data_IF_467948271698
#
_entry.id   IF_467948271698
#
_cell.length_a   1.000
_cell.length_b   1.000
_cell.length_c   1.000
_cell.angle_alpha   90.00
_cell.angle_beta   90.00
_cell.angle_gamma   90.00
#
_symmetry.space_group_name_H-M   'P 1'
#
loop_
_entity.id
_entity.type
_entity.pdbx_description
1 polymer ?
#
# COMPACT_ATOMS: atom_id res chain seq x y z
N UNK A 1 -23.69 59.72 33.65
CA UNK A 1 -24.36 58.24 35.19
C UNK A 1 -22.86 57.63 35.79
N UNK A 2 -21.97 58.12 35.37
CA UNK A 2 -20.30 57.30 36.04
C UNK A 2 -19.49 58.41 36.55
N UNK A 3 -19.69 59.78 36.73
CA UNK A 3 -19.02 60.50 37.48
C UNK A 3 -19.80 60.31 39.11
N UNK A 4 -18.76 60.03 39.93
CA UNK A 4 -18.88 59.82 42.14
C UNK A 4 -19.08 58.44 42.22
N UNK A 5 -19.11 57.41 41.44
CA UNK A 5 -19.08 55.67 41.54
C UNK A 5 -17.82 55.43 41.62
N UNK A 6 -17.32 54.33 42.28
CA UNK A 6 -15.92 54.13 42.32
C UNK A 6 -16.01 52.88 41.42
N UNK A 7 -14.92 52.84 40.47
CA UNK A 7 -14.39 52.21 39.20
C UNK A 7 -14.77 50.56 39.14
N UNK A 8 -14.81 49.70 40.62
CA UNK A 8 -14.76 48.53 40.64
C UNK A 8 -15.96 48.48 40.86
N UNK A 9 -17.05 49.29 40.98
CA UNK A 9 -18.59 49.36 41.44
C UNK A 9 -19.19 49.51 39.39
N UNK A 10 -18.71 50.00 39.17
CA UNK A 10 -19.41 50.33 37.45
C UNK A 10 -18.54 49.20 37.03
N UNK A 11 -17.09 48.74 37.01
CA UNK A 11 -16.87 47.52 36.18
C UNK A 11 -15.90 46.45 37.51
N UNK A 12 -16.33 45.46 38.06
CA UNK A 12 -16.07 44.95 38.55
C UNK A 12 -14.97 43.52 38.77
N UNK A 13 -15.17 42.80 37.08
CA UNK A 13 -14.16 42.24 36.58
C UNK A 13 -13.13 42.75 36.10
N UNK A 14 -13.20 44.09 35.72
CA UNK A 14 -12.24 44.81 35.12
C UNK A 14 -11.12 45.54 36.37
N UNK A 15 -12.46 46.05 37.23
CA UNK A 15 -11.64 46.85 38.20
C UNK A 15 -11.42 46.07 39.40
N UNK A 16 -11.32 44.71 39.66
CA UNK A 16 -10.45 43.91 40.41
C UNK A 16 -9.39 43.56 39.61
N UNK A 17 -9.29 43.39 38.42
CA UNK A 17 -7.79 43.32 38.12
C UNK A 17 -6.99 44.11 37.88
N UNK A 18 -7.55 45.64 37.82
CA UNK A 18 -6.19 46.58 37.39
C UNK A 18 -6.47 47.41 38.71
N UNK A 19 -6.85 47.00 39.69
CA UNK A 19 -6.92 47.69 41.22
C UNK A 19 -5.18 47.73 41.87
N UNK A 20 -5.12 46.68 41.56
CA UNK A 20 -3.28 46.44 42.14
C UNK A 20 -2.68 47.93 41.33
N UNK A 21 -2.66 47.88 40.07
CA UNK A 21 -1.65 48.66 38.83
C UNK A 21 -2.14 50.09 40.11
N UNK A 22 -3.48 50.59 40.29
CA UNK A 22 -3.58 51.94 40.22
C UNK A 22 -3.60 52.48 41.58
N UNK A 23 -3.41 51.22 42.76
CA UNK A 23 -3.01 51.44 44.00
C UNK A 23 -1.01 51.89 44.05
N UNK A 24 -0.56 51.00 42.98
CA UNK A 24 0.52 51.25 42.91
C UNK A 24 1.20 52.74 42.54
N UNK A 25 0.30 53.23 41.14
CA UNK A 25 0.67 54.55 40.70
C UNK A 25 0.25 55.55 41.78
N UNK A 26 -0.82 55.18 42.65
CA UNK A 26 -0.97 56.45 43.70
C UNK A 26 0.23 56.30 44.93
N UNK A 27 0.86 55.37 45.12
CA UNK A 27 1.97 55.03 45.94
C UNK A 27 3.19 55.55 45.70
N UNK A 28 3.18 54.93 44.51
CA UNK A 28 4.69 55.54 43.99
C UNK A 28 4.92 56.72 42.69
N UNK A 29 3.89 56.81 42.48
CA UNK A 29 4.32 58.00 41.81
C UNK A 29 4.81 57.63 40.01
N UNK A 30 4.86 56.63 39.72
CA UNK A 30 5.25 55.91 38.47
C UNK A 30 4.15 55.84 37.78
N UNK A 31 4.47 55.90 36.35
CA UNK A 31 3.25 55.35 35.38
C UNK A 31 3.17 54.24 34.83
N UNK A 32 1.95 53.33 34.43
CA UNK A 32 1.89 52.64 34.06
C UNK A 32 1.34 52.75 32.41
N UNK A 33 2.19 52.28 31.51
CA UNK A 33 2.13 52.17 30.27
C UNK A 33 2.12 50.81 29.31
N UNK A 34 0.80 50.85 28.84
CA UNK A 34 0.53 49.78 27.59
C UNK A 34 0.27 48.49 28.86
N UNK A 35 -0.49 48.74 29.70
CA UNK A 35 -1.10 47.69 30.34
C UNK A 35 -1.83 47.22 29.39
N UNK A 36 -1.99 45.94 29.03
CA UNK A 36 -3.13 45.02 28.33
C UNK A 36 -4.53 44.42 29.70
N UNK A 37 -5.49 44.96 29.30
CA UNK A 37 -6.88 44.18 30.23
C UNK A 37 -7.33 43.82 29.18
N UNK A 38 -7.81 42.35 29.72
CA UNK A 38 -9.43 41.62 28.96
C UNK A 38 -10.02 41.74 29.91
N UNK A 39 -11.71 41.54 29.53
CA UNK A 39 -13.05 41.50 30.35
C UNK A 39 -14.07 41.77 29.75
N UNK A 40 -14.57 41.92 30.44
CA UNK A 40 -16.08 41.85 29.90
C UNK A 40 -16.53 43.58 30.10
N UNK A 41 -17.38 43.95 29.15
CA UNK A 41 -18.34 45.68 29.44
C UNK A 41 -19.63 44.70 30.09
N UNK A 42 -20.46 45.62 31.06
CA UNK A 42 -21.64 45.47 31.84
C UNK A 42 -22.53 45.34 30.57
N UNK A 43 -22.48 46.30 29.47
CA UNK A 43 -23.25 46.89 28.41
C UNK A 43 -23.14 45.63 27.77
N UNK A 44 -22.09 44.68 27.64
CA UNK A 44 -22.38 44.04 26.50
C UNK A 44 -21.60 42.21 27.18
N UNK A 45 -22.11 41.78 27.79
CA UNK A 45 -21.97 40.31 28.70
C UNK A 45 -21.88 39.98 28.02
N UNK A 46 -20.78 38.75 27.75
CA UNK A 46 -20.16 37.16 27.24
C UNK A 46 -20.14 38.16 25.98
N UNK A 47 -19.58 39.01 25.50
CA UNK A 47 -18.34 39.86 25.00
C UNK A 47 -17.08 40.19 25.46
N UNK A 48 -16.10 39.11 25.50
CA UNK A 48 -14.69 39.42 25.65
C UNK A 48 -13.97 40.62 24.54
N UNK A 49 -13.67 41.91 25.28
CA UNK A 49 -12.74 42.75 24.60
C UNK A 49 -11.57 43.00 25.37
N UNK A 50 -10.25 43.39 24.67
CA UNK A 50 -9.24 43.93 25.08
C UNK A 50 -8.78 45.05 24.84
N UNK A 51 -8.43 46.04 25.78
CA UNK A 51 -8.05 47.41 25.58
C UNK A 51 -6.32 47.40 26.00
N UNK A 52 -6.43 47.78 25.80
CA UNK A 52 -4.27 48.99 25.95
C UNK A 52 -4.91 50.04 26.68
N UNK A 53 -4.11 50.06 28.04
CA UNK A 53 -4.65 51.11 29.18
C UNK A 53 -2.61 51.83 29.96
N UNK A 54 -3.35 53.24 29.79
CA UNK A 54 -1.77 54.15 30.12
C UNK A 54 -2.21 54.40 30.85
N UNK A 55 -1.98 54.90 32.24
CA UNK A 55 -2.15 55.41 33.49
C UNK A 55 -1.48 56.44 33.94
N UNK A 56 -1.61 57.36 34.14
CA UNK A 56 -0.67 59.09 34.01
C UNK A 56 -1.25 59.32 35.41
N UNK A 57 0.08 59.80 36.80
CA UNK A 57 -0.16 60.32 37.88
C UNK A 57 -0.34 61.75 37.29
N UNK A 58 -1.12 62.62 38.53
CA UNK A 58 -1.24 64.03 37.89
C UNK A 58 -1.13 64.13 39.75
N UNK A 59 0.08 64.98 39.69
CA UNK A 59 0.53 65.74 41.12
C UNK A 59 0.21 67.04 41.31
N UNK A 60 -0.16 67.32 42.65
CA UNK A 60 -0.62 68.67 43.24
C UNK A 60 0.73 69.75 43.42
N UNK A 61 0.66 70.83 43.55
CA UNK A 61 1.69 71.48 44.27
C UNK A 61 2.70 71.51 45.42
N UNK A 62 2.24 69.85 46.19
CA UNK A 62 3.21 69.24 47.62
C UNK A 62 3.66 68.28 46.89
N UNK A 63 3.37 68.00 45.46
CA UNK A 63 4.26 66.53 44.41
C UNK A 63 3.76 65.26 45.26
N UNK A 64 2.52 65.69 45.84
CA UNK A 64 1.47 64.25 45.59
C UNK A 64 0.78 63.99 44.74
N UNK A 65 0.50 62.72 44.40
CA UNK A 65 -0.18 62.21 43.52
C UNK A 65 -2.15 62.11 43.60
N UNK A 66 -2.90 62.87 43.63
CA UNK A 66 -3.97 63.51 43.46
C UNK A 66 -4.60 63.14 42.81
N UNK A 67 -4.82 62.53 41.98
CA UNK A 67 -5.68 62.15 40.72
C UNK A 67 -4.20 61.34 39.30
N UNK A 68 -4.81 59.92 38.83
CA UNK A 68 -4.87 59.67 38.14
C UNK A 68 -5.74 59.67 36.47
N UNK A 69 -4.85 60.68 35.53
CA UNK A 69 -5.34 60.21 34.19
C UNK A 69 -5.21 58.90 33.58
N UNK A 70 -6.21 58.54 33.31
CA UNK A 70 -6.11 56.89 32.54
C UNK A 70 -7.20 57.12 30.89
N UNK A 71 -5.69 56.98 30.01
CA UNK A 71 -6.11 56.99 28.36
C UNK A 71 -6.55 55.09 28.54
N UNK A 72 -7.24 54.92 27.41
CA UNK A 72 -8.06 53.54 27.53
C UNK A 72 -8.34 53.51 26.03
N UNK A 73 -7.78 52.81 25.24
CA UNK A 73 -7.95 52.01 23.70
C UNK A 73 -8.18 50.95 23.28
N UNK A 74 -9.59 50.61 23.05
CA UNK A 74 -9.97 48.90 22.52
C UNK A 74 -9.11 48.64 21.59
N UNK A 75 -7.94 47.75 22.06
CA UNK A 75 -7.66 46.89 20.38
C UNK A 75 -8.18 45.20 20.55
N UNK A 76 -9.15 45.00 20.12
CA UNK A 76 -10.07 43.68 20.66
C UNK A 76 -10.03 43.48 19.19
N UNK A 77 -10.06 44.41 18.11
CA UNK A 77 -9.66 44.12 16.26
C UNK A 77 -8.88 43.42 16.03
N UNK A 78 -7.15 44.18 16.48
CA UNK A 78 -5.92 44.26 16.23
C UNK A 78 -5.66 42.85 17.01
N UNK A 79 -6.16 42.41 18.30
CA UNK A 79 -5.36 41.35 18.96
C UNK A 79 -6.00 39.89 17.79
N UNK A 80 -7.33 40.23 17.51
CA UNK A 80 -8.28 38.95 16.87
C UNK A 80 -7.18 38.46 15.42
N UNK A 81 -6.77 40.11 14.95
CA UNK A 81 -6.27 39.91 13.77
C UNK A 81 -4.64 39.01 13.92
N UNK A 82 -4.13 39.70 14.82
CA UNK A 82 -2.60 39.14 14.83
C UNK A 82 -2.91 37.83 15.26
N UNK A 83 -3.48 37.48 16.48
CA UNK A 83 -3.99 35.74 16.43
C UNK A 83 -4.49 34.63 15.59
N UNK A 84 -5.06 35.35 14.70
CA UNK A 84 -5.77 34.68 13.11
C UNK A 84 -4.48 34.75 12.31
N UNK A 85 -3.75 35.98 12.59
CA UNK A 85 -2.60 35.49 11.19
C UNK A 85 -1.52 34.75 12.03
N UNK A 86 -1.64 34.61 13.29
CA UNK A 86 -0.05 33.83 13.94
C UNK A 86 -1.53 31.93 13.56
N UNK A 87 -2.34 31.88 13.98
CA UNK A 87 -3.04 30.56 14.01
C UNK A 87 -2.89 29.89 12.52
N UNK A 88 -3.06 31.18 11.44
CA UNK A 88 -3.07 31.01 10.05
C UNK A 88 -1.43 30.46 9.58
N UNK A 89 -0.63 30.90 10.46
CA UNK A 89 1.00 30.75 10.36
C UNK A 89 1.40 29.21 10.64
N UNK A 90 0.45 29.22 11.67
CA UNK A 90 0.82 27.63 12.66
C UNK A 90 0.26 26.53 12.01
N UNK A 91 -0.78 26.65 11.60
CA UNK A 91 -1.87 25.67 10.68
C UNK A 91 -0.72 24.93 9.55
N UNK A 92 -0.09 26.38 8.53
CA UNK A 92 0.81 26.09 7.79
C UNK A 92 2.06 25.69 8.00
N UNK A 93 2.65 25.95 9.54
CA UNK A 93 3.49 25.07 10.02
C UNK A 93 3.77 24.12 10.37
N UNK A 94 2.31 23.31 10.81
CA UNK A 94 1.67 22.41 10.96
C UNK A 94 1.18 21.10 10.11
N UNK A 95 1.01 21.91 8.76
CA UNK A 95 0.88 20.73 7.57
C UNK A 95 2.42 19.94 7.58
N UNK A 96 2.29 18.66 6.96
CA UNK A 96 3.71 18.15 7.30
C UNK A 96 4.24 18.06 5.56
N UNK A 97 3.82 18.77 4.78
CA UNK A 97 4.24 19.09 3.57
C UNK A 97 5.08 20.02 3.63
N UNK A 98 6.49 20.19 2.53
CA UNK A 98 7.21 20.90 2.76
C UNK A 98 6.77 22.11 1.54
N UNK A 99 7.33 23.35 2.36
CA UNK A 99 6.43 24.61 1.79
C UNK A 99 7.78 25.61 1.66
N UNK A 100 7.94 25.99 0.51
CA UNK A 100 8.54 27.23 0.01
C UNK A 100 8.01 28.02 -0.99
N UNK A 101 8.59 29.09 -0.90
CA UNK A 101 8.09 30.82 -1.57
C UNK A 101 9.63 30.91 -2.24
N UNK A 102 9.05 31.41 -3.54
CA UNK A 102 10.17 32.15 -4.17
C UNK A 102 9.31 33.50 -4.91
N UNK A 103 11.17 34.28 -4.95
CA UNK A 103 10.66 35.50 -5.72
C UNK A 103 10.55 35.19 -7.34
N UNK A 104 10.28 36.56 -7.79
CA UNK A 104 10.26 36.07 -9.72
C UNK A 104 11.73 36.43 -10.03
N UNK A 105 12.84 36.25 -9.40
CA UNK A 105 14.25 35.31 -9.30
C UNK A 105 14.25 34.16 -9.10
N UNK A 106 13.43 33.58 -9.11
CA UNK A 106 13.75 32.33 -8.59
C UNK A 106 14.47 32.19 -7.37
N UNK A 107 14.40 32.77 -6.31
CA UNK A 107 15.44 33.11 -4.96
C UNK A 107 14.12 32.65 -3.73
N UNK A 108 14.44 31.77 -3.09
CA UNK A 108 13.89 31.19 -2.01
C UNK A 108 13.60 32.52 -0.68
N UNK A 109 12.39 33.04 -0.77
CA UNK A 109 12.27 34.08 -0.03
C UNK A 109 11.51 33.38 1.32
N UNK A 110 11.29 31.92 1.90
CA UNK A 110 10.43 31.17 2.39
C UNK A 110 10.51 30.18 2.33
N UNK A 111 10.92 29.38 3.54
CA UNK A 111 11.29 27.90 3.86
C UNK A 111 11.05 27.23 4.72
N UNK A 112 10.25 26.73 4.96
CA UNK A 112 9.41 25.79 6.10
C UNK A 112 10.29 24.19 6.93
N UNK A 113 10.26 23.86 8.20
CA UNK A 113 11.09 23.11 8.46
C UNK A 113 10.77 21.49 7.83
N UNK A 114 9.46 21.45 7.26
CA UNK A 114 9.38 20.31 6.37
C UNK A 114 10.12 19.83 5.14
N UNK A 115 10.63 21.17 4.43
CA UNK A 115 11.02 21.59 3.18
C UNK A 115 12.26 21.20 3.84
N UNK A 116 12.86 21.66 5.08
CA UNK A 116 14.12 21.46 5.16
C UNK A 116 14.53 19.91 5.52
N UNK A 117 13.37 18.96 5.98
CA UNK A 117 13.36 17.89 6.27
C UNK A 117 13.66 17.22 4.60
N UNK A 118 12.93 17.71 4.07
CA UNK A 118 12.48 16.97 3.26
C UNK A 118 13.70 17.23 1.89
N UNK A 119 14.77 17.90 2.06
CA UNK A 119 15.88 18.44 1.03
C UNK A 119 16.59 18.32 1.85
N UNK A 120 17.28 18.60 2.81
CA UNK A 120 17.98 18.32 3.82
C UNK A 120 18.89 19.58 4.00
N UNK A 121 18.27 20.72 3.62
CA UNK A 121 18.88 22.08 3.74
C UNK A 121 18.36 22.48 4.74
N UNK A 122 19.22 23.42 5.51
CA UNK A 122 19.18 24.68 6.50
C UNK A 122 18.42 25.50 6.36
N UNK A 123 17.54 25.88 6.44
CA UNK A 123 16.47 27.67 6.07
C UNK A 123 17.53 28.53 5.83
N UNK A 124 18.67 28.97 7.42
CA UNK A 124 19.37 29.90 6.69
C UNK A 124 20.45 29.38 5.96
N UNK A 125 20.79 28.33 5.20
CA UNK A 125 21.41 28.35 3.77
C UNK A 125 20.41 28.67 2.46
N UNK A 126 19.11 28.24 2.61
CA UNK A 126 18.35 28.17 1.60
C UNK A 126 17.96 29.59 1.31
N UNK A 127 17.27 30.20 1.91
CA UNK A 127 17.30 32.09 2.30
C UNK A 127 17.87 32.72 1.30
N UNK A 128 17.37 33.19 -0.38
CA UNK A 128 18.21 34.22 -0.22
C UNK A 128 18.67 33.19 -1.84
N UNK A 129 18.97 32.14 -1.91
CA UNK A 129 19.39 31.06 -3.13
C UNK A 129 18.81 31.24 -3.88
N UNK A 130 19.43 30.39 -5.14
CA UNK A 130 18.30 30.39 -6.10
C UNK A 130 17.75 28.75 -5.86
N UNK A 131 16.32 28.63 -6.35
CA UNK A 131 15.47 27.31 -5.77
C UNK A 131 16.44 26.20 -6.46
N UNK A 132 17.13 26.58 -7.71
CA UNK A 132 17.51 25.37 -8.70
C UNK A 132 18.93 24.88 -7.69
N UNK A 133 19.41 25.54 -6.62
CA UNK A 133 20.58 25.44 -6.10
C UNK A 133 19.72 23.99 -4.45
N UNK A 134 18.65 23.65 -4.32
CA UNK A 134 17.90 22.85 -3.46
C UNK A 134 17.75 21.78 -4.13
N UNK A 135 16.87 21.66 -5.60
CA UNK A 135 16.36 21.20 -6.21
C UNK A 135 16.10 21.02 -7.53
N UNK A 136 16.23 20.21 -8.48
CA UNK A 136 15.46 21.00 -9.86
C UNK A 136 14.43 19.59 -10.33
N UNK A 137 13.59 20.13 -10.90
CA UNK A 137 12.30 19.12 -11.56
C UNK A 137 12.81 18.57 -12.48
N UNK A 138 12.28 17.35 -12.62
CA UNK A 138 12.23 16.32 -13.70
C UNK A 138 11.00 15.87 -13.90
N UNK A 139 10.77 16.43 -15.53
CA UNK A 139 9.19 15.80 -15.46
C UNK A 139 9.35 14.45 -16.03
N UNK A 140 8.08 13.95 -16.19
CA UNK A 140 8.22 12.15 -16.88
C UNK A 140 8.41 12.67 -18.42
N UNK A 141 7.31 13.78 -19.16
CA UNK A 141 7.71 14.26 -20.49
C UNK A 141 7.30 15.93 -20.42
N UNK A 142 8.14 16.19 -21.44
CA UNK A 142 8.09 17.61 -21.75
C UNK A 142 6.77 18.14 -21.90
N UNK A 143 5.57 17.25 -22.47
CA UNK A 143 4.44 18.07 -22.15
C UNK A 143 3.94 17.98 -21.31
N UNK A 144 4.31 17.68 -19.91
CA UNK A 144 3.73 17.29 -18.68
C UNK A 144 4.55 18.85 -17.74
N UNK A 145 5.37 19.58 -18.58
CA UNK A 145 6.34 20.69 -17.77
C UNK A 145 5.85 21.74 -18.34
N UNK A 146 5.18 21.93 -19.89
CA UNK A 146 4.67 22.95 -20.61
C UNK A 146 3.26 23.17 -20.38
N UNK A 147 2.34 21.93 -19.80
CA UNK A 147 0.95 21.88 -18.91
C UNK A 147 1.02 22.66 -17.12
N UNK A 148 2.07 22.27 -16.83
CA UNK A 148 2.23 22.94 -15.32
C UNK A 148 2.33 24.40 -15.84
N UNK A 149 3.54 24.83 -16.91
CA UNK A 149 3.33 26.30 -17.01
C UNK A 149 2.61 26.86 -17.13
N UNK A 150 1.96 26.54 -18.52
CA UNK A 150 0.64 26.93 -19.28
C UNK A 150 -0.48 27.16 -17.71
N UNK A 151 -0.86 25.84 -17.15
CA UNK A 151 -1.68 26.25 -15.62
C UNK A 151 -1.35 27.41 -14.92
N UNK A 152 -0.24 27.54 -14.59
CA UNK A 152 -0.02 28.75 -13.97
C UNK A 152 0.32 30.05 -14.68
N UNK A 153 0.15 30.05 -16.02
CA UNK A 153 -0.08 31.07 -16.17
C UNK A 153 -1.64 31.89 -16.99
N UNK A 154 -2.23 30.73 -16.93
CA UNK A 154 -3.41 30.66 -16.96
C UNK A 154 -4.65 31.12 -15.57
N UNK A 155 -4.24 30.18 -14.80
CA UNK A 155 -5.05 30.04 -13.42
C UNK A 155 -4.33 30.65 -12.25
N UNK A 156 -3.26 30.70 -12.13
CA UNK A 156 -2.20 31.23 -10.88
C UNK A 156 -1.87 29.64 -10.26
N UNK A 157 -2.49 28.81 -10.82
CA UNK A 157 -2.34 27.88 -9.90
C UNK A 157 -2.02 26.29 -10.27
N UNK A 158 -1.27 25.38 -10.34
CA UNK A 158 -1.20 24.24 -10.60
C UNK A 158 -1.25 23.22 -9.69
N UNK A 159 -1.74 21.54 -9.42
CA UNK A 159 -1.43 20.82 -8.72
C UNK A 159 -1.13 19.16 -10.01
N UNK A 160 0.03 18.64 -9.01
CA UNK A 160 0.13 17.32 -9.54
C UNK A 160 1.17 16.74 -9.52
N UNK A 161 1.68 15.55 -10.06
CA UNK A 161 2.99 14.89 -9.09
C UNK A 161 3.94 15.36 -10.20
N UNK A 162 4.91 15.26 -9.64
CA UNK A 162 6.71 15.67 -10.49
C UNK A 162 7.35 14.87 -9.39
N UNK A 163 9.03 15.35 -10.39
CA UNK A 163 9.90 14.07 -9.40
C UNK A 163 11.04 15.55 -9.38
N UNK A 164 11.10 15.39 -8.20
CA UNK A 164 12.50 16.42 -7.88
C UNK A 164 14.13 15.47 -7.78
N UNK A 165 15.02 15.94 -8.12
CA UNK A 165 16.18 15.85 -8.13
C UNK A 165 16.85 16.82 -7.19
N UNK A 166 17.20 16.02 -5.96
CA UNK A 166 17.92 17.02 -5.28
C UNK A 166 19.20 17.48 -4.97
N UNK A 167 19.86 18.60 -4.83
CA UNK A 167 21.59 18.60 -4.39
C UNK A 167 22.60 17.60 -4.85
N UNK A 168 22.20 16.18 -3.72
CA UNK A 168 22.68 15.19 -3.67
C UNK A 168 22.86 14.07 -4.41
N UNK A 169 21.77 14.60 -6.16
CA UNK A 169 21.24 13.38 -6.84
C UNK A 169 20.18 12.65 -6.64
N UNK A 170 19.82 12.51 -5.17
CA UNK A 170 18.78 11.60 -4.71
C UNK A 170 17.56 12.27 -5.41
N UNK A 171 16.99 11.53 -6.57
CA UNK A 171 15.39 11.44 -6.67
C UNK A 171 14.41 11.60 -6.12
N UNK A 172 13.34 12.24 -5.94
CA UNK A 172 12.40 12.10 -5.05
C UNK A 172 11.16 12.67 -6.24
N UNK A 173 9.92 11.78 -5.50
CA UNK A 173 8.31 11.78 -6.08
C UNK A 173 7.82 12.36 -5.55
N UNK A 174 6.92 13.64 -5.86
CA UNK A 174 6.29 14.83 -5.02
C UNK A 174 5.00 14.69 -5.48
N UNK A 175 4.13 14.54 -4.49
CA UNK A 175 2.81 15.72 -4.67
C UNK A 175 2.53 17.22 -5.25
N UNK A 176 2.32 17.82 -6.07
CA UNK A 176 3.02 19.47 -5.86
C UNK A 176 2.02 20.08 -5.79
N UNK A 177 1.73 21.18 -5.26
CA UNK A 177 0.78 22.32 -5.30
C UNK A 177 1.41 23.61 -5.74
N UNK A 178 1.50 24.32 -6.36
CA UNK A 178 2.03 25.63 -6.84
C UNK A 178 0.84 26.73 -7.06
N UNK A 179 1.29 27.79 -6.42
CA UNK A 179 0.26 29.20 -6.68
C UNK A 179 1.06 30.43 -6.91
N UNK A 180 0.60 31.18 -7.31
CA UNK A 180 1.51 32.42 -7.91
C UNK A 180 1.00 33.42 -6.52
N UNK A 181 1.84 33.69 -6.21
CA UNK A 181 1.79 35.05 -5.15
C UNK A 181 1.89 36.46 -5.77
N UNK A 182 0.95 36.68 -5.09
CA UNK A 182 0.55 38.29 -5.68
C UNK A 182 0.50 39.49 -4.58
N UNK A 183 0.81 40.94 -4.82
CA UNK A 183 0.24 41.66 -3.93
C UNK A 183 -0.84 42.19 -3.91
N UNK A 184 -1.16 42.88 -3.14
CA UNK A 184 -2.69 43.46 -2.55
C UNK A 184 -2.88 44.98 -4.18
N UNK A 185 -1.77 44.78 -4.66
CA UNK A 185 -2.12 45.95 -6.11
C UNK A 185 -2.47 44.42 -7.87
N UNK A 186 -2.35 43.44 -7.29
CA UNK A 186 -2.18 42.69 -8.06
C UNK A 186 -1.21 42.29 -8.79
N UNK A 187 -0.14 42.66 -8.20
CA UNK A 187 1.40 42.66 -9.11
C UNK A 187 2.14 41.07 -8.69
N UNK A 188 2.87 40.86 -9.13
CA UNK A 188 2.77 39.46 -9.03
C UNK A 188 4.53 39.10 -8.26
N UNK A 189 4.10 38.77 -7.06
CA UNK A 189 5.57 38.68 -6.26
C UNK A 189 6.46 37.75 -6.27
N UNK A 190 5.55 36.18 -6.76
CA UNK A 190 6.75 35.08 -6.69
C UNK A 190 5.63 33.83 -6.93
N UNK A 191 6.26 32.59 -6.45
CA UNK A 191 5.38 31.53 -6.16
C UNK A 191 5.50 30.59 -5.11
N UNK A 192 4.43 30.21 -4.73
CA UNK A 192 4.62 29.60 -3.36
C UNK A 192 3.96 27.81 -3.77
N UNK A 193 4.93 27.47 -3.03
CA UNK A 193 5.07 25.47 -3.73
C UNK A 193 4.31 24.69 -2.27
N UNK A 194 3.95 23.97 -2.07
CA UNK A 194 3.60 22.78 -1.34
C UNK A 194 3.87 21.39 -2.00
N UNK A 195 5.04 20.93 -1.32
CA UNK A 195 4.94 19.51 -1.83
C UNK A 195 5.15 18.47 -0.93
N UNK A 196 4.46 17.18 -1.10
CA UNK A 196 4.28 16.14 -0.31
C UNK A 196 5.03 14.88 -0.94
N UNK A 197 6.44 14.55 -0.09
CA UNK A 197 7.12 13.39 -0.79
C UNK A 197 5.94 12.43 -1.11
N UNK A 198 5.95 11.20 -1.82
CA UNK A 198 4.95 10.28 -2.07
C UNK A 198 5.78 8.94 -2.33
N UNK A 199 7.50 9.54 -2.42
CA UNK A 199 8.68 7.95 -2.88
C UNK A 199 7.80 6.89 -2.42
N UNK A 200 8.16 6.99 -1.26
CA UNK A 200 7.41 5.82 -0.39
C UNK A 200 6.54 5.04 -0.59
N UNK A 201 5.27 5.82 -0.67
CA UNK A 201 3.92 5.21 -0.96
C UNK A 201 4.18 4.91 -2.78
N UNK A 202 4.18 5.53 -3.47
CA UNK A 202 4.39 5.13 -4.89
C UNK A 202 5.46 3.94 -4.88
N UNK A 203 6.80 4.14 -4.26
CA UNK A 203 7.48 2.54 -4.38
C UNK A 203 6.69 1.23 -4.20
N UNK A 204 6.08 1.51 -2.85
CA UNK A 204 5.35 0.28 -2.15
C UNK A 204 3.76 -0.03 -3.23
N UNK A 205 2.93 0.99 -3.55
CA UNK A 205 1.60 0.69 -4.59
C UNK A 205 2.43 -0.13 -5.99
N UNK A 206 3.80 0.69 -6.27
CA UNK A 206 4.54 0.04 -7.70
C UNK A 206 4.83 -1.63 -7.33
N UNK A 207 5.36 -1.88 -6.18
CA UNK A 207 6.03 -2.79 -5.51
C UNK A 207 5.32 -4.54 -6.09
N UNK A 208 4.02 -3.58 -5.11
CA UNK A 208 2.18 -4.10 -5.44
C UNK A 208 2.11 -4.77 -6.85
N UNK A 209 1.83 -3.97 -7.07
CA UNK A 209 1.40 -4.29 -8.68
C UNK A 209 2.02 -5.02 -9.43
N UNK A 210 3.86 -4.53 -9.13
CA UNK A 210 4.52 -5.78 -10.19
C UNK A 210 4.10 -7.13 -9.65
N UNK A 211 3.90 -7.21 -8.13
CA UNK A 211 3.79 -8.38 -7.81
C UNK A 211 2.17 -9.28 -8.40
N UNK A 212 1.63 -8.34 -7.94
CA UNK A 212 0.07 -9.03 -8.61
C UNK A 212 0.29 -9.05 -10.00
N UNK A 213 0.53 -8.27 -10.39
CA UNK A 213 0.92 -8.51 -12.49
C UNK A 213 1.85 -9.81 -12.85
N UNK A 214 2.87 -10.16 -11.90
CA UNK A 214 3.54 -11.31 -12.16
C UNK A 214 2.86 -12.59 -11.57
N UNK A 215 1.88 -12.40 -10.29
CA UNK A 215 1.54 -13.64 -9.79
C UNK A 215 0.40 -13.84 -11.16
N UNK A 216 -0.57 -12.83 -11.70
CA UNK A 216 -1.84 -13.37 -12.40
C UNK A 216 -1.51 -13.50 -13.51
N UNK A 217 0.29 -13.34 -14.08
CA UNK A 217 0.77 -13.68 -15.62
C UNK A 217 1.44 -15.48 -15.33
N UNK A 218 1.67 -15.55 -14.27
CA UNK A 218 2.45 -17.24 -13.64
C UNK A 218 1.13 -17.52 -13.89
N UNK A 219 0.44 -17.34 -12.68
CA UNK A 219 -1.16 -18.37 -12.62
C UNK A 219 -1.70 -18.54 -14.09
N UNK A 220 -1.86 -17.21 -14.93
CA UNK A 220 -2.73 -17.90 -15.87
C UNK A 220 -1.93 -18.68 -17.22
N UNK A 221 -0.52 -18.56 -16.90
CA UNK A 221 0.26 -19.83 -17.73
C UNK A 221 0.75 -20.64 -17.43
N UNK A 222 0.88 -21.08 -16.37
CA UNK A 222 1.66 -22.70 -15.94
C UNK A 222 0.68 -23.39 -16.72
N UNK A 223 1.56 -24.51 -16.95
CA UNK A 223 0.29 -26.00 -17.74
C UNK A 223 0.06 -26.95 -16.99
N UNK A 224 0.51 -26.97 -15.40
CA UNK A 224 -0.60 -27.32 -14.77
C UNK A 224 -1.77 -27.07 -13.91
N UNK A 225 -2.92 -27.80 -13.93
CA UNK A 225 -4.19 -27.27 -13.26
C UNK A 225 -3.89 -26.92 -11.65
N UNK A 226 -4.23 -26.12 -11.68
CA UNK A 226 -4.20 -25.05 -10.28
C UNK A 226 -5.51 -24.88 -9.66
N UNK A 227 -5.61 -25.09 -8.24
CA UNK A 227 -6.80 -24.64 -7.51
C UNK A 227 -6.85 -24.73 -6.21
N UNK A 228 -7.24 -23.77 -5.54
CA UNK A 228 -7.56 -23.28 -4.00
C UNK A 228 -8.83 -23.96 -3.91
N UNK A 229 -9.05 -25.37 -3.19
CA UNK A 229 -10.53 -24.89 -2.52
C UNK A 229 -10.38 -24.91 -0.68
N UNK A 230 -11.62 -24.36 -0.41
CA UNK A 230 -12.32 -24.63 0.97
C UNK A 230 -12.88 -26.09 1.16
N UNK A 231 -12.27 -26.74 2.77
CA UNK A 231 -12.85 -27.78 2.79
C UNK A 231 -14.56 -27.70 3.74
N UNK A 232 -15.23 -28.50 3.20
CA UNK A 232 -16.68 -28.70 3.73
C UNK A 232 -16.40 -29.61 4.40
N UNK A 233 -16.75 -29.26 5.97
CA UNK A 233 -16.97 -30.37 6.93
C UNK A 233 -18.48 -30.48 7.48
N UNK A 234 -18.51 -31.50 7.87
CA UNK A 234 -20.01 -32.12 9.24
C UNK A 234 -20.15 -31.41 10.40
N UNK A 235 -20.77 -31.64 10.94
CA UNK A 235 -20.33 -31.10 12.89
C UNK A 235 -19.72 -32.17 13.44
N UNK A 236 -19.40 -33.18 12.80
CA UNK A 236 -18.52 -34.31 13.81
C UNK A 236 -16.90 -33.89 13.13
N UNK A 237 -16.71 -33.13 12.37
CA UNK A 237 -15.85 -32.34 11.26
C UNK A 237 -15.11 -33.48 10.51
N UNK A 238 -16.23 -34.11 9.82
CA UNK A 238 -15.34 -35.24 8.84
C UNK A 238 -15.60 -34.44 7.46
N UNK A 239 -14.69 -34.37 6.41
CA UNK A 239 -15.10 -33.60 5.31
C UNK A 239 -15.97 -34.29 4.57
N UNK A 240 -16.76 -33.70 3.75
CA UNK A 240 -18.23 -33.78 3.28
C UNK A 240 -18.21 -33.10 1.24
N UNK A 241 -17.29 -32.40 1.66
CA UNK A 241 -17.47 -31.32 -0.25
C UNK A 241 -16.90 -30.27 0.26
N UNK A 242 -16.05 -29.99 -0.70
CA UNK A 242 -15.46 -28.92 -0.94
C UNK A 242 -15.15 -27.85 -1.65
N UNK A 243 -15.35 -26.92 -1.93
CA UNK A 243 -15.64 -25.60 -2.48
C UNK A 243 -14.83 -25.06 -3.28
N UNK A 244 -14.79 -24.41 -4.73
CA UNK A 244 -13.41 -24.01 -5.33
C UNK A 244 -13.68 -22.32 -5.06
N UNK A 245 -12.47 -22.43 -4.50
CA UNK A 245 -12.11 -20.71 -4.27
C UNK A 245 -11.46 -19.80 -5.25
N UNK A 246 -10.24 -21.19 -6.03
CA UNK A 246 -9.35 -19.80 -7.18
C UNK A 246 -9.41 -21.15 -7.80
N UNK A 247 -9.22 -21.07 -9.27
CA UNK A 247 -8.66 -22.09 -10.22
C UNK A 247 -8.42 -21.03 -11.89
N UNK A 248 -7.02 -21.83 -12.15
CA UNK A 248 -6.63 -21.24 -13.35
C UNK A 248 -6.69 -21.58 -14.22
N UNK A 249 -6.81 -20.97 -15.63
CA UNK A 249 -6.75 -21.47 -17.09
C UNK A 249 -6.40 -23.54 -17.33
N UNK A 250 -5.65 -23.38 -17.04
CA UNK A 250 -5.34 -24.87 -16.92
C UNK A 250 -6.13 -25.93 -16.28
N UNK A 251 -6.61 -25.34 -15.15
CA UNK A 251 -7.76 -26.24 -14.50
C UNK A 251 -8.85 -26.95 -15.38
N UNK A 252 -9.04 -25.81 -15.91
CA UNK A 252 -10.29 -25.87 -17.11
C UNK A 252 -9.83 -27.14 -18.12
N UNK A 253 -8.94 -26.54 -18.60
CA UNK A 253 -8.08 -27.74 -19.78
C UNK A 253 -7.99 -29.39 -19.34
N UNK A 254 -7.58 -28.94 -18.01
CA UNK A 254 -7.42 -30.77 -17.28
C UNK A 254 -8.70 -31.33 -16.85
N UNK A 255 -9.75 -30.55 -16.69
CA UNK A 255 -10.81 -31.20 -15.63
C UNK A 255 -12.30 -31.09 -16.59
N UNK A 256 -12.08 -30.28 -18.20
CA UNK A 256 -13.26 -29.89 -18.57
C UNK A 256 -14.02 -29.07 -17.41
N UNK A 257 -14.17 -28.76 -16.30
CA UNK A 257 -15.00 -28.34 -15.38
C UNK A 257 -14.78 -26.74 -15.61
N UNK A 258 -15.94 -26.36 -16.61
CA UNK A 258 -16.18 -24.62 -16.58
C UNK A 258 -16.47 -24.02 -15.18
N UNK A 259 -16.07 -22.22 -15.24
CA UNK A 259 -16.38 -21.83 -13.77
C UNK A 259 -17.12 -22.61 -13.43
N UNK A 260 -15.71 -23.33 -12.18
CA UNK A 260 -15.66 -24.10 -11.31
C UNK A 260 -15.97 -22.94 -10.05
N UNK A 261 -15.10 -22.04 -9.87
CA UNK A 261 -14.88 -21.00 -8.82
C UNK A 261 -15.93 -20.82 -8.26
N UNK A 262 -16.63 -21.39 -6.85
CA UNK A 262 -18.17 -20.59 -6.31
C UNK A 262 -18.67 -21.82 -6.26
N UNK A 263 -18.35 -22.65 -6.42
CA UNK A 263 -19.23 -24.14 -6.43
C UNK A 263 -18.82 -24.86 -5.78
N UNK A 264 -19.23 -26.44 -5.32
CA UNK A 264 -18.94 -27.42 -4.79
C UNK A 264 -18.51 -28.17 -6.14
N UNK A 265 -17.56 -29.65 -5.50
CA UNK A 265 -17.06 -30.25 -6.69
C UNK A 265 -18.18 -31.34 -6.44
N UNK A 266 -19.34 -31.66 -5.39
CA UNK A 266 -20.65 -32.45 -6.20
C UNK A 266 -21.86 -31.74 -6.79
N UNK A 267 -21.50 -30.09 -6.67
CA UNK A 267 -22.80 -29.29 -7.94
C UNK A 267 -22.11 -29.47 -9.09
N UNK A 268 -21.10 -29.99 -9.24
CA UNK A 268 -20.43 -29.87 -10.60
C UNK A 268 -20.13 -31.40 -11.01
N UNK A 269 -20.00 -32.20 -10.24
CA UNK A 269 -19.95 -33.42 -10.58
C UNK A 269 -20.56 -34.33 -9.26
N UNK A 270 -21.68 -34.36 -9.15
CA UNK A 270 -22.30 -35.20 -8.33
C UNK A 270 -21.90 -36.57 -7.94
N UNK A 271 -21.87 -37.17 -8.84
CA UNK A 271 -21.25 -38.58 -8.96
C UNK A 271 -19.30 -38.70 -8.99
N UNK A 272 -18.78 -38.10 -7.99
CA UNK A 272 -17.37 -37.53 -7.68
C UNK A 272 -17.12 -38.72 -6.72
N UNK A 273 -16.31 -39.45 -7.24
CA UNK A 273 -15.37 -40.15 -6.09
C UNK A 273 -15.14 -40.32 -4.72
N UNK A 274 -15.77 -40.45 -3.22
CA UNK A 274 -15.83 -39.88 -2.38
C UNK A 274 -13.81 -39.77 -1.24
N UNK A 275 -12.84 -40.81 -2.15
CA UNK A 275 -11.63 -40.58 -1.99
C UNK A 275 -10.80 -39.06 -2.41
N UNK A 276 -11.35 -38.64 -3.40
CA UNK A 276 -11.17 -37.17 -3.58
C UNK A 276 -11.26 -35.88 -2.40
N UNK A 277 -12.74 -35.58 -2.23
CA UNK A 277 -12.98 -35.48 -1.01
C UNK A 277 -11.95 -35.87 0.51
N UNK A 278 -12.52 -37.06 0.75
CA UNK A 278 -11.35 -37.74 1.71
C UNK A 278 -9.80 -37.11 1.81
N UNK A 279 -8.75 -37.22 0.83
CA UNK A 279 -7.94 -36.58 0.45
C UNK A 279 -7.52 -35.70 1.05
N UNK A 280 -8.31 -34.36 0.06
CA UNK A 280 -8.47 -33.27 0.03
C UNK A 280 -8.66 -32.45 1.90
N UNK A 281 -9.70 -33.48 2.31
CA UNK A 281 -9.99 -33.31 4.00
C UNK A 281 -8.41 -33.62 4.86
N UNK A 282 -8.20 -34.76 4.70
CA UNK A 282 -7.08 -35.38 5.14
C UNK A 282 -6.21 -34.20 5.11
N UNK A 283 -5.71 -33.52 4.18
CA UNK A 283 -4.83 -32.83 3.79
C UNK A 283 -5.22 -31.92 4.83
N UNK A 284 -6.25 -31.22 4.94
CA UNK A 284 -6.58 -29.59 5.42
C UNK A 284 -6.62 -29.81 6.80
N UNK A 285 -6.85 -31.08 7.16
CA UNK A 285 -7.35 -31.34 8.96
C UNK A 285 -5.82 -31.74 9.23
N UNK A 286 -4.84 -32.80 8.63
CA UNK A 286 -3.29 -32.55 9.24
C UNK A 286 -2.29 -31.60 9.18
N UNK A 287 -2.41 -30.98 7.75
CA UNK A 287 -1.47 -29.97 7.20
C UNK A 287 -0.13 -30.92 6.55
N UNK A 288 -0.39 -32.36 6.46
CA UNK A 288 0.59 -32.81 5.89
C UNK A 288 0.68 -32.86 4.32
N UNK A 289 1.26 -32.60 3.52
CA UNK A 289 1.14 -32.46 1.96
C UNK A 289 1.15 -34.11 1.35
N UNK A 290 0.32 -34.13 0.31
CA UNK A 290 0.34 -35.15 -0.65
C UNK A 290 0.19 -35.26 -1.77
N UNK A 291 0.92 -36.39 -2.54
CA UNK A 291 1.25 -36.48 -3.41
C UNK A 291 0.80 -37.99 -4.48
N UNK A 292 0.49 -37.87 -5.25
CA UNK A 292 -0.06 -39.09 -5.73
C UNK A 292 -0.55 -39.44 -6.90
N UNK A 293 -1.15 -40.32 -7.99
CA UNK A 293 -1.46 -40.85 -8.95
C UNK A 293 -2.95 -41.38 -8.76
N UNK A 294 -4.03 -41.05 -9.43
CA UNK A 294 -5.24 -41.32 -9.11
C UNK A 294 -6.43 -40.73 -10.73
N UNK A 295 -6.95 -42.22 -10.96
CA UNK A 295 -8.26 -42.30 -12.02
C UNK A 295 -9.11 -41.28 -11.12
N UNK A 296 -9.73 -40.26 -12.20
CA UNK A 296 -11.05 -40.65 -11.65
C UNK A 296 -12.11 -40.83 -12.93
N UNK A 297 -12.57 -41.84 -12.86
CA UNK A 297 -13.69 -42.79 -13.65
C UNK A 297 -15.05 -41.83 -13.52
N UNK A 298 -15.40 -40.70 -13.37
CA UNK A 298 -16.52 -39.82 -12.87
C UNK A 298 -15.73 -38.54 -14.20
N UNK A 299 -14.52 -38.49 -14.51
CA UNK A 299 -13.98 -37.54 -15.16
C UNK A 299 -13.66 -38.59 -16.03
N UNK A 300 -13.11 -39.52 -16.27
CA UNK A 300 -12.79 -40.71 -17.57
C UNK A 300 -10.90 -40.09 -17.53
N UNK A 301 -10.34 -39.56 -16.67
CA UNK A 301 -9.03 -39.17 -17.06
C UNK A 301 -8.23 -39.40 -15.59
N UNK A 302 -7.14 -39.31 -15.93
CA UNK A 302 -5.79 -39.90 -14.82
C UNK A 302 -5.25 -38.54 -14.52
N UNK A 303 -5.11 -37.93 -13.11
CA UNK A 303 -4.15 -37.08 -12.62
C UNK A 303 -3.43 -37.56 -11.53
N UNK A 304 -1.83 -37.08 -11.80
CA UNK A 304 -1.06 -36.82 -10.89
C UNK A 304 -0.88 -35.43 -10.36
N UNK A 305 -1.17 -35.64 -8.99
CA UNK A 305 -2.06 -34.87 -8.00
C UNK A 305 -1.21 -34.18 -6.84
N UNK A 306 -0.69 -33.17 -6.65
CA UNK A 306 0.19 -32.52 -5.47
C UNK A 306 -1.03 -31.80 -5.02
N UNK A 307 -1.37 -31.78 -3.42
CA UNK A 307 -2.20 -31.36 -2.47
C UNK A 307 -1.24 -31.05 -1.18
N UNK A 308 -1.80 -29.83 -0.55
CA UNK A 308 -0.64 -29.01 0.61
C UNK A 308 -2.15 -27.91 1.08
N UNK A 309 -1.61 -28.10 2.39
CA UNK A 309 -2.81 -26.78 3.14
C UNK A 309 -2.34 -25.75 2.82
N UNK A 310 -2.85 -24.43 3.05
CA UNK A 310 -2.62 -23.10 2.17
C UNK A 310 -2.99 -22.82 3.87
N UNK A 311 -2.27 -21.13 4.15
CA UNK A 311 -2.20 -20.66 5.12
C UNK A 311 -1.71 -21.14 6.23
N UNK A 312 -2.77 -20.98 7.53
CA UNK A 312 -2.44 -21.56 8.67
C UNK A 312 -2.84 -22.74 9.32
N UNK A 313 -2.46 -23.19 10.91
CA UNK A 313 -3.17 -24.46 11.21
C UNK A 313 -4.60 -24.69 11.23
N UNK A 314 -5.40 -23.57 11.59
CA UNK A 314 -6.24 -23.60 11.12
C UNK A 314 -7.16 -23.75 10.37
N UNK A 315 -6.97 -23.18 8.77
CA UNK A 315 -7.32 -23.03 8.07
C UNK A 315 -7.64 -24.17 7.37
N UNK A 316 -8.74 -23.85 5.95
CA UNK A 316 -9.36 -25.80 5.84
C UNK A 316 -8.92 -25.42 4.13
N UNK A 317 -8.64 -24.18 3.98
CA UNK A 317 -7.69 -24.23 1.95
C UNK A 317 -6.90 -25.02 2.30
N UNK A 318 -7.08 -25.87 1.02
CA UNK A 318 -6.37 -26.73 0.40
C UNK A 318 -5.82 -26.31 -1.31
N UNK A 319 -4.31 -26.23 -1.33
CA UNK A 319 -3.91 -25.76 -3.06
C UNK A 319 -3.59 -27.30 -3.58
N UNK A 320 -3.86 -27.31 -4.73
CA UNK A 320 -3.57 -28.78 -5.56
C UNK A 320 -3.43 -27.98 -7.00
N UNK A 321 -2.12 -28.72 -6.96
CA UNK A 321 -1.48 -28.92 -8.19
C UNK A 321 -1.86 -30.26 -8.73
N UNK A 322 -1.64 -30.08 -10.25
CA UNK A 322 -2.29 -31.47 -10.99
C UNK A 322 -2.33 -31.24 -12.39
N UNK A 323 -1.75 -32.48 -12.50
CA UNK A 323 -1.69 -33.04 -14.21
C UNK A 323 -2.34 -34.30 -14.80
N UNK A 324 -2.94 -33.95 -16.26
CA UNK A 324 -3.71 -34.62 -16.60
C UNK A 324 -2.72 -35.72 -17.44
N UNK A 325 -2.43 -37.04 -16.96
CA UNK A 325 -1.33 -37.58 -17.34
C UNK A 325 -2.05 -39.27 -18.26
N UNK A 326 -3.74 -38.82 -18.33
CA UNK A 326 -4.51 -40.02 -19.57
C UNK A 326 -3.46 -40.49 -20.61
N UNK A 327 -3.35 -39.56 -20.97
CA UNK A 327 -2.29 -39.65 -22.48
C UNK A 327 -1.34 -40.19 -22.31
N UNK A 328 -0.38 -40.25 -21.31
CA UNK A 328 0.82 -41.07 -20.62
C UNK A 328 0.74 -42.45 -20.33
N UNK A 329 -0.55 -42.89 -19.54
CA UNK A 329 -0.76 -43.95 -19.38
C UNK A 329 -1.58 -44.66 -20.23
N UNK A 330 -2.34 -44.53 -20.81
CA UNK A 330 -2.99 -45.20 -22.25
C UNK A 330 -1.89 -45.02 -23.27
N UNK A 331 -0.65 -44.64 -23.22
CA UNK A 331 0.44 -44.96 -24.22
C UNK A 331 1.10 -46.25 -23.73
N UNK A 332 1.40 -46.10 -22.09
CA UNK A 332 2.04 -47.42 -21.64
C UNK A 332 1.37 -48.48 -21.60
N UNK A 333 0.66 -48.11 -21.07
CA UNK A 333 -0.74 -49.53 -21.44
C UNK A 333 -0.60 -50.29 -22.44
N UNK A 334 -1.13 -49.02 -24.00
CA UNK A 334 -1.09 -49.81 -25.46
C UNK A 334 0.92 -50.07 -26.18
N UNK A 335 1.85 -49.81 -25.32
CA UNK A 335 3.04 -50.44 -25.09
C UNK A 335 3.03 -51.97 -24.18
N UNK A 336 2.55 -51.54 -23.03
CA UNK A 336 2.50 -53.17 -22.41
C UNK A 336 1.73 -53.85 -23.38
N UNK A 337 0.44 -53.98 -23.55
CA UNK A 337 -0.74 -55.10 -24.70
C UNK A 337 0.24 -55.27 -26.08
N UNK A 338 1.34 -54.26 -26.46
CA UNK A 338 1.80 -54.86 -27.72
C UNK A 338 2.43 -55.58 -27.47
N UNK A 339 3.33 -55.07 -26.33
CA UNK A 339 4.67 -56.01 -26.14
C UNK A 339 4.02 -57.78 -25.62
N UNK A 340 3.09 -57.76 -25.28
CA UNK A 340 2.71 -59.22 -24.78
C UNK A 340 1.67 -59.53 -26.01
N UNK A 341 1.52 -59.18 -27.02
CA UNK A 341 0.87 -59.29 -27.99
C UNK A 341 1.60 -59.65 -28.83
N UNK A 342 2.90 -59.26 -28.89
CA UNK A 342 4.04 -59.55 -29.69
C UNK A 342 4.36 -60.97 -29.55
N UNK A 343 4.74 -61.05 -28.08
CA UNK A 343 5.88 -62.44 -27.22
C UNK A 343 4.14 -63.41 -27.56
N UNK A 344 3.04 -63.16 -27.64
CA UNK A 344 2.00 -64.59 -28.01
C UNK A 344 2.15 -64.55 -29.08
N UNK A 345 2.13 -63.84 -30.46
CA UNK A 345 2.40 -64.19 -31.64
C UNK A 345 3.69 -65.00 -32.17
N UNK A 346 4.80 -64.57 -31.30
CA UNK A 346 6.36 -65.25 -31.89
C UNK A 346 5.92 -66.67 -30.68
N UNK A 347 5.33 -66.73 -29.73
CA UNK A 347 5.60 -68.09 -29.13
C UNK A 347 4.10 -68.94 -29.64
N UNK A 348 3.38 -68.40 -30.87
CA UNK A 348 2.46 -69.17 -31.28
C UNK A 348 3.28 -69.79 -33.27
N UNK A 349 3.96 -68.84 -33.17
CA UNK A 349 4.58 -69.56 -34.16
C UNK A 349 5.57 -70.73 -34.12
N UNK A 350 5.48 -72.00 -35.21
CA UNK A 350 6.18 -72.93 -35.01
C UNK A 350 7.53 -72.78 -36.02
N UNK A 351 8.25 -71.74 -35.74
CA UNK A 351 9.95 -71.92 -36.18
C UNK A 351 10.53 -71.59 -34.99
N UNK A 352 11.89 -70.80 -35.10
CA UNK A 352 12.57 -70.66 -34.30
C UNK A 352 13.02 -69.03 -34.70
N UNK A 353 12.18 -68.07 -33.35
CA UNK A 353 12.45 -66.57 -34.01
C UNK A 353 13.64 -66.79 -32.27
N UNK A 354 14.40 -66.05 -32.49
CA UNK A 354 15.14 -65.01 -31.55
C UNK A 354 15.72 -63.88 -32.71
N UNK A 355 16.00 -62.89 -31.49
CA UNK A 355 16.46 -61.27 -31.94
C UNK A 355 17.70 -61.37 -30.97
N UNK A 356 18.74 -60.74 -31.44
CA UNK A 356 20.36 -60.62 -31.72
C UNK A 356 20.49 -59.18 -31.48
N UNK A 357 21.58 -58.38 -30.98
CA UNK A 357 22.47 -57.90 -30.98
C UNK A 357 23.21 -57.95 -32.15
N UNK A 358 23.75 -56.75 -32.55
CA UNK A 358 24.93 -57.39 -33.69
C UNK A 358 26.17 -57.89 -32.90
N UNK A 359 26.35 -57.26 -31.40
CA UNK A 359 27.43 -58.32 -30.98
C UNK A 359 27.16 -59.80 -30.92
N UNK A 360 26.03 -60.47 -31.53
CA UNK A 360 25.35 -61.50 -31.37
C UNK A 360 24.61 -61.85 -29.53
N UNK A 361 24.44 -61.16 -28.65
CA UNK A 361 23.34 -61.03 -27.91
C UNK A 361 22.20 -61.15 -27.79
N UNK A 362 21.49 -62.12 -27.23
CA UNK A 362 20.18 -63.00 -27.37
C UNK A 362 19.33 -62.08 -26.85
N UNK A 363 18.71 -60.90 -27.15
CA UNK A 363 17.51 -60.47 -26.77
C UNK A 363 16.50 -60.78 -26.18
N UNK A 364 15.91 -62.01 -27.14
CA UNK A 364 14.02 -62.81 -27.23
C UNK A 364 14.54 -63.75 -28.32
N UNK A 365 13.59 -64.76 -27.65
CA UNK A 365 13.54 -66.09 -27.78
C UNK A 365 12.42 -66.39 -27.69
N UNK A 366 12.23 -67.13 -29.30
CA UNK A 366 10.29 -67.76 -28.63
C UNK A 366 10.47 -68.96 -27.94
N UNK A 367 9.48 -69.77 -27.47
CA UNK A 367 8.94 -70.63 -26.52
C UNK A 367 9.23 -71.49 -27.54
N UNK A 368 9.42 -71.72 -28.95
CA UNK A 368 9.26 -73.13 -29.53
C UNK A 368 11.29 -73.26 -29.85
N UNK A 369 11.83 -72.21 -29.78
CA UNK A 369 13.32 -72.18 -29.60
C UNK A 369 14.21 -72.40 -28.18
N UNK A 370 13.08 -72.08 -27.43
CA UNK A 370 13.58 -72.38 -25.84
C UNK A 370 13.44 -74.02 -25.60
N UNK A 371 12.25 -74.16 -25.85
CA UNK A 371 12.01 -76.05 -25.48
C UNK A 371 12.60 -76.86 -26.88
N UNK A 372 12.67 -76.46 -28.07
CA UNK A 372 13.94 -77.24 -28.50
C UNK A 372 15.07 -77.23 -28.19
N UNK A 373 15.73 -76.50 -27.47
CA UNK A 373 17.16 -76.03 -27.08
C UNK A 373 17.19 -76.68 -25.50
N UNK A 374 16.01 -76.98 -25.06
CA UNK A 374 15.82 -77.33 -23.80
C UNK A 374 16.41 -76.53 -22.66
N UNK A 375 15.94 -75.07 -23.09
CA UNK A 375 16.72 -73.99 -22.18
C UNK A 375 15.64 -73.04 -21.64
N UNK A 376 15.72 -72.25 -20.53
CA UNK A 376 15.17 -71.26 -20.11
C UNK A 376 15.09 -69.66 -20.25
N UNK A 377 14.06 -69.13 -20.45
CA UNK A 377 14.23 -67.97 -20.94
C UNK A 377 15.32 -67.10 -20.14
N UNK A 378 15.21 -67.19 -18.76
CA UNK A 378 16.08 -66.40 -17.82
C UNK A 378 17.36 -66.66 -17.70
N UNK A 379 18.11 -68.09 -18.91
CA UNK A 379 19.05 -68.91 -18.63
C UNK A 379 20.21 -68.11 -19.79
N UNK A 380 19.02 -67.65 -21.04
CA UNK A 380 19.77 -67.05 -22.28
C UNK A 380 19.91 -65.59 -22.24
N UNK A 381 18.59 -65.21 -22.00
CA UNK A 381 18.32 -63.77 -23.00
C UNK A 381 19.79 -63.00 -21.68
N UNK A 382 20.06 -62.11 -22.56
CA UNK A 382 21.45 -61.26 -22.50
C UNK A 382 23.02 -61.99 -22.56
N UNK A 383 22.58 -62.92 -22.54
CA UNK A 383 24.09 -63.26 -23.27
C UNK A 383 24.36 -63.80 -24.84
N UNK A 384 25.60 -64.08 -25.16
CA UNK A 384 26.19 -64.48 -26.18
C UNK A 384 25.26 -65.59 -26.90
N UNK A 385 24.94 -65.61 -27.73
CA UNK A 385 24.30 -66.60 -28.84
C UNK A 385 25.69 -67.30 -29.26
N UNK A 386 26.05 -68.27 -29.25
CA UNK A 386 27.30 -68.95 -29.63
C UNK A 386 26.64 -70.46 -29.34
#
# INVERSE_FOLDING_TARGET
>A
DHIGRAGPELFPDLGAKTAPQLKQVFATGEPVIGLEVTGEMPASPGVQRTWIESWLPLFNEENEVFAVNIVIQEITERKKAEEQIGLQANILRQISDAVIAIDEDERITYFNTAASQLYDVAPHKALGQPLASVYTNQWSTPDAAASAHTALAQTGHWRGENFHVRHDGQQIHVDSTVSVLESASGQRLGLLAAMRDVTLQKAAEDALRRSEERYRFLFEHVDDGFCIVDIVLDEQRQPIDYLFIEANPSFERHTGLVAAVGKTVRKLIPDIEEHWIQIYGEVALTGAPRRFEQGSDAMGRWFDVYAFRLDDANSRRVAIFFRDISDRRNAELQIAQGAQHLRNVLNSVAAFVGVVTPDGILLQANRTSLQAANLKHADVIGKHFA
#
